data_IF_124174477941
#
_entry.id   IF_124174477941
#
_cell.length_a   1.000
_cell.length_b   1.000
_cell.length_c   1.000
_cell.angle_alpha   90.00
_cell.angle_beta   90.00
_cell.angle_gamma   90.00
#
_symmetry.space_group_name_H-M   'P 1'
#
loop_
_entity.id
_entity.type
_entity.pdbx_description
1 polymer ?
2 non-polymer ?
3 non-polymer ?
4 water ?
#
# COMPACT_ATOMS: atom_id res chain seq x y z
N UNK A 7 -11.90 -7.85 -9.03
CA UNK A 7 -11.21 -6.88 -9.94
C UNK A 7 -11.66 -5.41 -10.05
N UNK A 8 -12.81 -5.01 -10.63
CA UNK A 8 -13.24 -3.61 -10.62
C UNK A 8 -14.05 -3.29 -9.40
N UNK A 9 -13.56 -2.41 -8.53
CA UNK A 9 -14.26 -2.15 -7.28
C UNK A 9 -15.08 -0.90 -7.35
N UNK A 10 -14.65 0.07 -8.14
CA UNK A 10 -15.36 1.30 -8.35
C UNK A 10 -14.53 2.13 -9.33
N UNK A 11 -15.03 3.27 -9.81
CA UNK A 11 -14.24 3.95 -10.83
C UNK A 11 -12.83 4.29 -10.36
N UNK A 12 -11.85 3.94 -11.19
CA UNK A 12 -10.41 4.02 -10.87
C UNK A 12 -9.90 3.20 -9.69
N UNK A 13 -10.59 2.10 -9.35
CA UNK A 13 -10.14 1.24 -8.25
C UNK A 13 -10.19 -0.20 -8.70
N UNK A 14 -9.00 -0.76 -8.86
CA UNK A 14 -8.79 -2.09 -9.40
C UNK A 14 -7.97 -2.91 -8.42
N UNK A 15 -8.44 -4.11 -8.18
CA UNK A 15 -7.73 -5.09 -7.35
C UNK A 15 -7.16 -6.18 -8.24
N UNK A 16 -5.86 -6.33 -8.19
CA UNK A 16 -5.18 -7.32 -8.99
C UNK A 16 -4.82 -8.49 -8.08
N UNK A 17 -5.55 -9.55 -8.22
CA UNK A 17 -5.34 -10.76 -7.38
C UNK A 17 -4.09 -11.50 -7.69
N UNK A 18 -3.37 -11.82 -6.65
CA UNK A 18 -2.14 -12.60 -6.76
C UNK A 18 -1.20 -12.06 -7.86
N UNK A 19 -1.13 -10.72 -7.96
CA UNK A 19 -0.33 -10.10 -9.01
C UNK A 19 1.15 -10.29 -8.75
N UNK A 20 1.60 -10.30 -7.49
CA UNK A 20 3.01 -10.39 -7.20
C UNK A 20 3.51 -11.87 -7.40
N UNK A 21 4.55 -12.03 -8.21
CA UNK A 21 5.13 -13.39 -8.52
C UNK A 21 5.78 -13.93 -7.24
N UNK A 22 5.84 -15.25 -7.11
CA UNK A 22 6.62 -15.96 -6.07
C UNK A 22 7.88 -15.30 -5.63
N UNK A 23 8.84 -15.19 -6.56
CA UNK A 23 10.18 -14.74 -6.24
C UNK A 23 10.15 -13.22 -5.91
N UNK A 24 9.20 -12.49 -6.48
CA UNK A 24 9.05 -11.08 -6.16
C UNK A 24 8.54 -10.89 -4.74
N UNK A 25 7.60 -11.75 -4.29
CA UNK A 25 7.13 -11.72 -2.88
C UNK A 25 8.28 -11.99 -1.92
N UNK A 26 9.08 -13.01 -2.23
CA UNK A 26 10.22 -13.30 -1.38
C UNK A 26 11.24 -12.18 -1.36
N UNK A 27 11.55 -11.63 -2.54
CA UNK A 27 12.52 -10.60 -2.69
C UNK A 27 12.03 -9.32 -1.92
N UNK A 28 10.75 -9.03 -2.02
CA UNK A 28 10.20 -7.84 -1.31
C UNK A 28 10.39 -7.94 0.19
N UNK A 29 10.05 -9.12 0.75
CA UNK A 29 10.20 -9.39 2.14
C UNK A 29 11.64 -9.30 2.55
N UNK A 30 12.55 -9.99 1.85
CA UNK A 30 13.95 -9.96 2.19
C UNK A 30 14.52 -8.54 2.16
N UNK A 31 14.23 -7.75 1.13
CA UNK A 31 14.71 -6.36 1.08
C UNK A 31 14.16 -5.49 2.23
N UNK A 32 12.88 -5.64 2.51
CA UNK A 32 12.26 -4.96 3.64
C UNK A 32 12.74 -5.39 5.02
N UNK A 33 13.08 -6.69 5.22
CA UNK A 33 13.67 -7.12 6.44
C UNK A 33 15.00 -6.42 6.72
N UNK A 34 15.81 -6.33 5.68
CA UNK A 34 17.13 -5.71 5.77
C UNK A 34 17.06 -4.17 5.87
N UNK A 35 16.29 -3.56 5.01
CA UNK A 35 16.04 -2.10 5.12
C UNK A 35 15.41 -1.73 6.49
N UNK A 36 14.54 -2.64 6.98
CA UNK A 36 13.82 -2.45 8.23
C UNK A 36 14.61 -2.38 9.51
N UNK A 37 15.83 -2.98 9.55
CA UNK A 37 16.64 -3.02 10.74
C UNK A 37 17.79 -2.01 10.70
N UNK A 38 18.10 -1.47 9.55
CA UNK A 38 19.14 -0.47 9.41
C UNK A 38 18.72 0.97 9.73
N UNK A 39 19.54 1.91 9.30
CA UNK A 39 19.27 3.31 9.49
C UNK A 39 18.01 3.69 8.71
N UNK A 40 17.10 4.40 9.34
CA UNK A 40 15.86 4.73 8.63
C UNK A 40 14.87 3.55 8.53
N UNK A 41 15.04 2.63 9.47
CA UNK A 41 14.23 1.42 9.54
C UNK A 41 12.88 1.60 10.27
N UNK A 42 12.26 0.49 10.58
CA UNK A 42 10.87 0.53 11.18
C UNK A 42 10.85 1.22 12.53
N UNK A 43 9.77 1.98 12.76
CA UNK A 43 9.52 2.56 14.03
C UNK A 43 7.99 2.60 14.26
N UNK A 44 7.64 2.76 15.50
CA UNK A 44 6.23 2.85 15.91
C UNK A 44 5.83 4.29 15.84
N UNK A 45 4.89 4.67 14.91
CA UNK A 45 4.50 6.08 14.77
C UNK A 45 3.73 6.53 15.98
N UNK A 46 3.96 7.78 16.43
CA UNK A 46 3.16 8.21 17.56
C UNK A 46 1.70 8.53 17.15
N UNK A 47 1.52 8.86 15.90
CA UNK A 47 0.23 9.31 15.34
C UNK A 47 0.04 8.69 13.94
N UNK A 48 -1.18 8.22 13.66
CA UNK A 48 -1.64 7.98 12.32
C UNK A 48 -3.04 8.48 12.20
N UNK A 49 -3.34 9.10 11.09
CA UNK A 49 -4.74 9.60 10.84
C UNK A 49 -5.60 8.39 10.81
N UNK A 50 -6.62 8.39 11.67
CA UNK A 50 -7.52 7.25 11.81
C UNK A 50 -7.26 6.38 12.99
N UNK A 51 -6.11 6.56 13.63
CA UNK A 51 -5.65 5.68 14.67
C UNK A 51 -5.08 4.40 14.13
N UNK A 52 -4.47 3.65 15.05
CA UNK A 52 -3.74 2.44 14.67
C UNK A 52 -3.48 1.58 15.88
N UNK A 53 -3.20 0.30 15.63
CA UNK A 53 -2.84 -0.66 16.66
C UNK A 53 -1.80 -1.61 16.04
N UNK A 54 -0.71 -1.89 16.78
CA UNK A 54 0.23 -2.92 16.39
C UNK A 54 0.76 -2.72 15.00
N UNK A 55 1.17 -1.48 14.77
CA UNK A 55 1.66 -1.02 13.50
C UNK A 55 3.03 -0.37 13.66
N UNK A 56 3.97 -0.78 12.84
CA UNK A 56 5.21 -0.05 12.63
C UNK A 56 5.36 0.34 11.16
N UNK A 57 6.18 1.35 10.89
CA UNK A 57 6.30 1.86 9.53
C UNK A 57 7.70 2.29 9.23
N UNK A 58 7.98 2.39 7.95
CA UNK A 58 9.17 3.10 7.48
C UNK A 58 8.93 3.50 6.08
N UNK A 59 9.60 4.58 5.67
CA UNK A 59 9.45 5.09 4.33
C UNK A 59 10.64 4.74 3.48
N UNK A 60 10.39 4.56 2.18
CA UNK A 60 11.46 4.55 1.15
C UNK A 60 11.25 5.72 0.19
N UNK A 61 12.34 6.32 -0.31
CA UNK A 61 12.26 7.50 -1.17
C UNK A 61 12.14 8.73 -0.31
N UNK A 62 11.05 9.46 -0.44
CA UNK A 62 10.75 10.53 0.47
C UNK A 62 10.24 10.03 1.81
N UNK A 63 10.48 10.81 2.84
CA UNK A 63 9.94 10.48 4.11
C UNK A 63 8.61 11.13 4.25
N UNK A 64 7.69 10.44 4.93
CA UNK A 64 6.36 10.95 5.26
C UNK A 64 6.26 11.06 6.79
N UNK A 65 6.29 12.30 7.31
CA UNK A 65 6.24 12.58 8.73
C UNK A 65 4.82 13.15 9.15
N UNK A 66 4.47 13.11 10.46
CA UNK A 66 3.36 13.87 11.20
C UNK A 66 3.60 15.41 11.49
N UNK A 70 4.34 17.69 5.97
CA UNK A 70 4.11 16.25 5.89
C UNK A 70 5.32 15.52 5.32
N UNK A 71 5.60 15.77 4.04
CA UNK A 71 6.76 15.12 3.35
C UNK A 71 8.15 15.78 3.39
N UNK A 72 9.21 14.98 3.48
CA UNK A 72 10.56 15.54 3.66
C UNK A 72 11.64 14.58 3.26
N UNK A 73 12.90 14.98 3.44
CA UNK A 73 14.01 14.16 3.03
C UNK A 73 14.52 13.26 4.13
N UNK A 74 14.27 13.62 5.38
CA UNK A 74 14.76 12.84 6.51
C UNK A 74 13.70 12.76 7.57
N UNK A 75 13.81 11.77 8.43
CA UNK A 75 12.91 11.62 9.58
C UNK A 75 13.38 12.62 10.61
N UNK A 76 12.47 13.50 11.08
CA UNK A 76 12.91 14.48 12.10
C UNK A 76 13.39 13.91 13.41
N UNK A 77 12.79 12.84 13.90
CA UNK A 77 13.12 12.31 15.20
C UNK A 77 14.56 11.74 15.29
N UNK A 78 15.11 11.26 14.18
CA UNK A 78 16.47 10.70 14.22
C UNK A 78 17.37 11.14 13.18
N UNK A 79 16.93 12.03 12.27
CA UNK A 79 17.71 12.52 11.16
C UNK A 79 18.03 11.57 10.04
N UNK A 80 17.50 10.35 10.08
CA UNK A 80 17.90 9.35 9.07
C UNK A 80 17.25 9.63 7.75
N UNK A 81 17.99 9.39 6.66
CA UNK A 81 17.42 9.53 5.34
C UNK A 81 16.77 8.19 5.03
N UNK A 82 15.59 8.19 4.40
CA UNK A 82 15.04 6.89 4.02
C UNK A 82 15.92 6.23 2.98
N UNK A 83 16.01 4.92 3.03
CA UNK A 83 16.52 4.18 1.84
C UNK A 83 15.76 4.58 0.58
N UNK A 84 16.42 4.52 -0.58
CA UNK A 84 15.70 4.84 -1.82
C UNK A 84 14.77 3.64 -2.17
N UNK A 85 13.80 3.90 -3.02
CA UNK A 85 12.92 2.84 -3.51
C UNK A 85 13.68 1.94 -4.50
N UNK A 86 13.76 0.65 -4.24
CA UNK A 86 14.37 -0.29 -5.20
C UNK A 86 13.74 -0.15 -6.55
N UNK A 87 14.57 -0.21 -7.60
CA UNK A 87 14.03 -0.09 -8.97
C UNK A 87 13.06 -1.23 -9.31
N UNK A 88 13.32 -2.40 -8.79
CA UNK A 88 12.38 -3.50 -9.03
C UNK A 88 10.97 -3.15 -8.51
N UNK A 89 10.89 -2.43 -7.38
CA UNK A 89 9.55 -2.08 -6.81
C UNK A 89 8.81 -1.17 -7.76
N UNK A 90 9.51 -0.18 -8.27
CA UNK A 90 8.91 0.79 -9.22
C UNK A 90 8.45 0.09 -10.48
N UNK A 91 9.23 -0.87 -10.98
CA UNK A 91 8.88 -1.63 -12.17
C UNK A 91 7.56 -2.36 -11.99
N UNK A 92 7.40 -2.99 -10.83
CA UNK A 92 6.22 -3.77 -10.54
C UNK A 92 5.03 -2.85 -10.38
N UNK A 93 5.22 -1.68 -9.75
CA UNK A 93 4.18 -0.68 -9.75
C UNK A 93 3.68 -0.28 -11.17
N UNK A 94 4.60 0.05 -12.03
CA UNK A 94 4.28 0.39 -13.45
C UNK A 94 3.59 -0.75 -14.20
N UNK A 95 4.03 -1.97 -13.99
CA UNK A 95 3.35 -3.16 -14.56
C UNK A 95 1.91 -3.30 -14.04
N UNK A 96 1.74 -3.04 -12.75
CA UNK A 96 0.37 -3.08 -12.20
C UNK A 96 -0.56 -2.06 -12.82
N UNK A 97 -0.04 -0.84 -13.02
CA UNK A 97 -0.80 0.20 -13.63
C UNK A 97 -1.09 -0.16 -15.10
N UNK A 98 -0.09 -0.65 -15.81
CA UNK A 98 -0.35 -1.12 -17.19
C UNK A 98 -1.42 -2.22 -17.31
N UNK A 99 -1.36 -3.24 -16.44
CA UNK A 99 -2.31 -4.29 -16.41
C UNK A 99 -3.68 -3.76 -16.06
N UNK A 100 -3.76 -2.83 -15.11
CA UNK A 100 -5.08 -2.27 -14.76
C UNK A 100 -5.70 -1.51 -15.94
N UNK A 101 -4.89 -0.71 -16.65
CA UNK A 101 -5.36 0.06 -17.80
C UNK A 101 -5.82 -0.85 -18.94
N UNK A 102 -5.15 -1.95 -19.13
CA UNK A 102 -5.59 -2.94 -20.12
C UNK A 102 -6.92 -3.54 -19.75
N UNK A 103 -7.07 -3.87 -18.46
CA UNK A 103 -8.35 -4.38 -17.95
C UNK A 103 -9.46 -3.35 -18.14
N UNK A 104 -9.15 -2.11 -17.77
CA UNK A 104 -10.15 -1.04 -17.90
C UNK A 104 -10.57 -0.79 -19.36
N UNK A 105 -9.61 -0.93 -20.28
CA UNK A 105 -9.88 -0.76 -21.70
C UNK A 105 -10.80 -1.90 -22.15
N UNK A 106 -10.49 -3.13 -21.74
CA UNK A 106 -11.33 -4.28 -22.10
C UNK A 106 -12.76 -4.22 -21.50
N UNK A 107 -12.88 -3.64 -20.34
CA UNK A 107 -14.16 -3.54 -19.65
C UNK A 107 -15.06 -2.42 -20.15
N UNK A 108 -14.53 -1.52 -20.98
CA UNK A 108 -15.25 -0.33 -21.35
C UNK A 108 -16.53 -0.74 -22.07
N UNK A 109 -17.63 -0.04 -21.77
CA UNK A 109 -18.88 -0.32 -22.50
C UNK A 109 -19.37 0.92 -23.27
N UNK A 112 -20.65 4.57 -21.68
CA UNK A 112 -19.79 5.23 -20.70
C UNK A 112 -18.42 5.57 -21.26
N UNK A 113 -17.79 6.55 -20.64
CA UNK A 113 -16.41 6.86 -20.98
C UNK A 113 -15.48 5.65 -20.77
N UNK A 114 -14.38 5.63 -21.48
CA UNK A 114 -13.35 4.63 -21.26
C UNK A 114 -12.57 5.10 -20.03
N UNK A 115 -12.37 4.27 -19.04
CA UNK A 115 -11.55 4.63 -17.89
C UNK A 115 -10.08 4.34 -18.11
N UNK A 116 -9.25 5.11 -17.47
CA UNK A 116 -7.84 4.96 -17.55
C UNK A 116 -7.20 5.64 -16.33
N UNK A 117 -6.31 4.93 -15.66
CA UNK A 117 -5.59 5.49 -14.53
C UNK A 117 -4.35 6.23 -15.04
N UNK A 118 -4.04 7.39 -14.45
CA UNK A 118 -2.78 8.11 -14.77
C UNK A 118 -1.55 7.27 -14.44
N UNK A 119 -0.41 7.47 -15.16
CA UNK A 119 0.81 6.77 -14.78
C UNK A 119 1.31 7.30 -13.44
N UNK A 120 2.17 6.52 -12.84
CA UNK A 120 2.77 6.85 -11.58
C UNK A 120 4.27 6.68 -11.70
N UNK A 121 4.97 7.67 -11.21
CA UNK A 121 6.41 7.53 -10.93
C UNK A 121 6.59 7.75 -9.42
N UNK A 122 6.36 6.69 -8.60
CA UNK A 122 6.32 6.93 -7.19
C UNK A 122 7.63 7.39 -6.63
N UNK A 123 7.55 8.40 -5.77
CA UNK A 123 8.73 8.87 -5.04
C UNK A 123 8.57 8.64 -3.58
N UNK A 124 7.46 7.98 -3.17
CA UNK A 124 7.45 7.44 -1.81
C UNK A 124 6.84 6.08 -1.77
N UNK A 125 7.39 5.24 -0.90
CA UNK A 125 6.82 4.01 -0.54
C UNK A 125 6.69 3.94 0.97
N UNK A 126 5.45 3.91 1.47
CA UNK A 126 5.27 3.71 2.87
C UNK A 126 5.17 2.19 3.06
N UNK A 127 6.04 1.67 3.93
CA UNK A 127 6.06 0.31 4.35
C UNK A 127 5.48 0.21 5.75
N UNK A 128 4.34 -0.47 5.84
CA UNK A 128 3.59 -0.69 7.06
C UNK A 128 3.74 -2.16 7.44
N UNK A 129 4.07 -2.44 8.68
CA UNK A 129 4.06 -3.78 9.17
C UNK A 129 3.06 -3.90 10.32
N UNK A 130 2.09 -4.81 10.17
CA UNK A 130 1.10 -5.07 11.18
C UNK A 130 1.35 -6.43 11.81
N UNK A 131 1.43 -6.53 13.14
CA UNK A 131 1.35 -7.85 13.78
C UNK A 131 -0.07 -8.36 13.77
N UNK A 132 -0.35 -9.51 14.41
CA UNK A 132 -1.70 -10.11 14.22
C UNK A 132 -2.87 -9.25 14.72
N UNK A 133 -2.63 -8.44 15.73
CA UNK A 133 -3.67 -7.52 16.31
C UNK A 133 -3.71 -6.19 15.61
N UNK A 134 -3.03 -6.09 14.47
CA UNK A 134 -2.99 -4.83 13.76
C UNK A 134 -4.26 -4.27 13.19
N UNK A 135 -4.35 -2.92 13.14
CA UNK A 135 -5.45 -2.20 12.49
C UNK A 135 -4.98 -0.79 12.15
N UNK A 136 -5.67 -0.17 11.21
CA UNK A 136 -5.39 1.22 10.75
C UNK A 136 -6.75 1.82 10.42
N UNK A 137 -7.10 2.91 11.11
CA UNK A 137 -8.45 3.45 10.98
C UNK A 137 -8.65 4.17 9.67
N UNK A 138 -9.93 4.45 9.37
CA UNK A 138 -10.26 5.09 8.08
C UNK A 138 -9.61 6.45 7.94
N UNK A 139 -9.05 6.71 6.77
CA UNK A 139 -8.43 7.99 6.47
C UNK A 139 -8.36 8.13 4.96
N UNK A 140 -8.08 9.35 4.51
CA UNK A 140 -7.77 9.66 3.11
C UNK A 140 -6.26 9.84 3.02
N UNK A 141 -5.69 9.51 1.87
CA UNK A 141 -4.31 9.84 1.49
C UNK A 141 -4.40 11.23 0.89
N UNK A 142 -4.28 12.21 1.77
CA UNK A 142 -4.49 13.60 1.33
C UNK A 142 -3.29 14.50 1.58
N UNK A 143 -2.12 13.93 1.90
CA UNK A 143 -0.93 14.76 2.21
C UNK A 143 -0.01 15.02 1.01
N UNK A 144 -0.39 14.50 -0.17
CA UNK A 144 0.36 14.72 -1.39
C UNK A 144 0.01 16.14 -1.91
N UNK A 145 0.86 16.64 -2.78
CA UNK A 145 0.70 18.00 -3.35
C UNK A 145 -0.63 18.16 -4.11
N UNK A 146 -1.14 19.38 -4.16
CA UNK A 146 -2.42 19.57 -4.80
C UNK A 146 -2.50 19.13 -6.27
N UNK A 147 -1.43 19.37 -7.08
CA UNK A 147 -1.43 18.92 -8.45
C UNK A 147 -1.49 17.40 -8.55
N UNK A 148 -0.71 16.72 -7.72
CA UNK A 148 -0.81 15.23 -7.64
C UNK A 148 -2.27 14.74 -7.41
N UNK A 149 -2.90 15.31 -6.39
CA UNK A 149 -4.28 14.99 -6.02
C UNK A 149 -5.26 15.33 -7.10
N UNK A 150 -5.15 16.54 -7.66
CA UNK A 150 -6.07 16.98 -8.70
C UNK A 150 -6.00 16.14 -9.95
N UNK A 151 -4.79 15.66 -10.28
CA UNK A 151 -4.56 14.77 -11.42
C UNK A 151 -5.07 13.33 -11.16
N UNK A 152 -5.31 13.01 -9.90
CA UNK A 152 -5.83 11.70 -9.52
C UNK A 152 -4.73 10.65 -9.65
N UNK A 153 -3.47 11.05 -9.45
CA UNK A 153 -2.34 10.12 -9.61
C UNK A 153 -2.58 9.03 -8.59
N UNK A 154 -2.49 7.79 -9.00
CA UNK A 154 -2.96 6.69 -8.12
C UNK A 154 -2.09 6.32 -6.95
N UNK A 155 -2.72 5.63 -6.00
CA UNK A 155 -2.03 4.96 -4.90
C UNK A 155 -1.96 3.54 -5.31
N UNK A 156 -0.77 2.94 -5.22
CA UNK A 156 -0.60 1.50 -5.58
C UNK A 156 -0.09 0.75 -4.37
N UNK A 157 -0.84 -0.25 -3.93
CA UNK A 157 -0.61 -0.90 -2.64
C UNK A 157 -0.34 -2.41 -2.82
N UNK A 158 0.79 -2.84 -2.30
CA UNK A 158 1.18 -4.24 -2.31
C UNK A 158 0.76 -4.83 -0.95
N UNK A 159 0.31 -6.09 -0.98
CA UNK A 159 -0.03 -6.82 0.24
C UNK A 159 0.80 -8.12 0.30
N UNK A 160 1.39 -8.41 1.45
CA UNK A 160 2.13 -9.68 1.63
C UNK A 160 1.90 -10.24 3.04
N UNK A 161 1.86 -11.56 3.17
CA UNK A 161 1.70 -12.18 4.49
C UNK A 161 0.25 -12.50 4.79
N UNK A 162 -0.15 -12.28 6.03
CA UNK A 162 -1.55 -12.52 6.40
C UNK A 162 -2.49 -11.56 5.66
N UNK A 163 -3.70 -12.02 5.45
CA UNK A 163 -4.76 -11.27 4.79
C UNK A 163 -5.20 -10.12 5.64
N UNK A 164 -5.44 -8.95 5.00
CA UNK A 164 -6.12 -7.86 5.69
C UNK A 164 -7.58 -7.74 5.24
N UNK A 165 -8.48 -7.40 6.18
CA UNK A 165 -9.82 -6.91 5.85
C UNK A 165 -9.67 -5.38 5.60
N UNK A 166 -9.81 -4.95 4.37
CA UNK A 166 -9.58 -3.56 3.99
C UNK A 166 -10.91 -2.88 3.80
N UNK A 167 -11.11 -1.77 4.47
CA UNK A 167 -12.37 -1.01 4.38
C UNK A 167 -12.17 0.15 3.38
N UNK A 168 -13.21 0.52 2.64
CA UNK A 168 -13.12 1.65 1.74
C UNK A 168 -14.46 2.25 1.49
N UNK A 169 -14.49 3.58 1.30
CA UNK A 169 -15.76 4.23 1.10
C UNK A 169 -15.57 5.71 0.91
N UNK A 170 -16.68 6.46 0.92
CA UNK A 170 -16.57 7.85 0.61
C UNK A 170 -16.50 8.74 1.82
N UNK A 171 -16.71 8.17 3.00
CA UNK A 171 -16.82 8.94 4.23
C UNK A 171 -16.13 8.23 5.39
N UNK A 172 -15.82 9.02 6.42
CA UNK A 172 -15.27 8.52 7.72
C UNK A 172 -16.36 7.91 8.69
N UNK A 173 -16.94 6.82 8.23
CA UNK A 173 -17.96 6.06 8.96
C UNK A 173 -17.98 4.63 8.41
N UNK A 174 -17.62 3.66 9.24
CA UNK A 174 -17.57 2.25 8.86
C UNK A 174 -18.90 1.72 8.37
N UNK A 175 -19.98 2.33 8.85
CA UNK A 175 -21.31 1.93 8.44
C UNK A 175 -21.56 2.18 6.95
N UNK A 176 -20.76 3.04 6.30
CA UNK A 176 -20.89 3.36 4.92
C UNK A 176 -19.73 2.76 4.10
N UNK A 177 -18.90 1.93 4.73
CA UNK A 177 -17.73 1.40 4.05
C UNK A 177 -18.02 0.05 3.44
N UNK A 178 -17.35 -0.27 2.33
CA UNK A 178 -17.27 -1.63 1.78
C UNK A 178 -16.04 -2.33 2.33
N UNK A 179 -16.04 -3.64 2.25
CA UNK A 179 -14.90 -4.44 2.66
C UNK A 179 -14.40 -5.33 1.53
N UNK A 180 -13.07 -5.44 1.36
CA UNK A 180 -12.49 -6.44 0.48
C UNK A 180 -11.33 -7.06 1.24
N UNK A 181 -11.11 -8.37 1.06
CA UNK A 181 -9.88 -8.95 1.55
C UNK A 181 -8.69 -8.71 0.63
N UNK A 182 -7.58 -8.28 1.24
CA UNK A 182 -6.31 -8.15 0.56
C UNK A 182 -5.46 -9.26 1.04
N UNK A 183 -5.24 -10.21 0.14
CA UNK A 183 -4.49 -11.45 0.41
C UNK A 183 -3.08 -11.33 -0.11
N UNK A 184 -2.19 -12.17 0.41
CA UNK A 184 -0.79 -12.09 0.02
C UNK A 184 -0.59 -12.16 -1.54
N UNK A 185 0.15 -11.23 -2.09
CA UNK A 185 0.32 -11.04 -3.52
C UNK A 185 -0.57 -10.07 -4.22
N UNK A 186 -1.66 -9.67 -3.58
CA UNK A 186 -2.65 -8.77 -4.19
C UNK A 186 -2.04 -7.37 -4.32
N UNK A 187 -2.32 -6.74 -5.45
CA UNK A 187 -2.02 -5.30 -5.63
C UNK A 187 -3.30 -4.58 -5.82
N UNK A 188 -3.48 -3.51 -5.06
CA UNK A 188 -4.70 -2.72 -5.10
C UNK A 188 -4.31 -1.33 -5.59
N UNK A 189 -5.11 -0.78 -6.50
CA UNK A 189 -4.85 0.58 -7.06
C UNK A 189 -6.06 1.42 -6.89
N UNK A 190 -5.92 2.65 -6.34
CA UNK A 190 -6.98 3.62 -6.34
C UNK A 190 -6.44 4.95 -6.85
N UNK A 191 -7.07 5.37 -7.93
CA UNK A 191 -6.74 6.65 -8.57
C UNK A 191 -7.98 7.22 -9.22
N UNK A 192 -7.77 8.34 -9.94
CA UNK A 192 -8.86 9.04 -10.57
C UNK A 192 -9.93 9.37 -9.59
N UNK A 193 -11.16 9.05 -9.96
CA UNK A 193 -12.28 9.38 -9.06
C UNK A 193 -12.24 8.69 -7.69
N UNK A 194 -11.49 7.59 -7.58
CA UNK A 194 -11.28 6.94 -6.28
C UNK A 194 -10.06 7.38 -5.48
N UNK A 195 -9.37 8.40 -5.91
CA UNK A 195 -8.09 8.72 -5.33
C UNK A 195 -8.22 9.12 -3.82
N UNK A 196 -9.33 9.77 -3.48
CA UNK A 196 -9.56 10.25 -2.15
C UNK A 196 -10.54 9.38 -1.36
N UNK A 197 -10.63 8.10 -1.68
CA UNK A 197 -11.41 7.25 -0.81
C UNK A 197 -10.90 7.30 0.62
N UNK A 198 -11.84 7.21 1.54
CA UNK A 198 -11.51 6.80 2.94
C UNK A 198 -11.24 5.34 2.98
N UNK A 199 -10.20 4.92 3.70
CA UNK A 199 -9.80 3.53 3.65
C UNK A 199 -9.00 3.19 4.88
N UNK A 200 -8.95 1.90 5.16
CA UNK A 200 -8.19 1.48 6.33
C UNK A 200 -8.22 -0.06 6.47
N UNK A 201 -7.61 -0.56 7.54
CA UNK A 201 -7.45 -2.00 7.76
C UNK A 201 -8.18 -2.31 9.10
N UNK A 202 -9.27 -3.08 9.03
CA UNK A 202 -10.07 -3.35 10.21
C UNK A 202 -9.59 -4.53 10.98
N UNK A 203 -8.85 -5.43 10.32
CA UNK A 203 -8.44 -6.70 10.95
C UNK A 203 -7.36 -7.33 10.08
N UNK A 204 -6.45 -8.03 10.73
CA UNK A 204 -5.53 -8.91 10.09
C UNK A 204 -6.04 -10.34 10.37
N UNK A 205 -6.19 -11.18 9.33
CA UNK A 205 -6.66 -12.58 9.55
C UNK A 205 -5.47 -13.43 9.92
N UNK A 206 -5.45 -13.98 11.16
CA UNK A 206 -4.28 -14.73 11.53
C UNK A 206 -4.12 -16.03 10.76
N UNK A 207 -2.87 -16.40 10.56
CA UNK A 207 -2.53 -17.74 10.01
C UNK A 207 -3.04 -17.88 8.61
N UNK A 208 -2.99 -16.79 7.85
CA UNK A 208 -3.41 -16.86 6.46
C UNK A 208 -2.30 -16.65 5.45
N UNK A 209 -1.10 -16.25 5.85
CA UNK A 209 0.04 -16.15 4.93
C UNK A 209 0.34 -17.52 4.32
N UNK A 210 0.61 -17.57 3.04
CA UNK A 210 1.01 -18.86 2.41
C UNK A 210 2.22 -19.47 3.13
N UNK A 211 2.18 -20.78 3.35
CA UNK A 211 3.30 -21.48 3.96
C UNK A 211 4.63 -21.30 3.22
N UNK A 212 4.60 -21.37 1.90
CA UNK A 212 5.83 -21.25 1.12
C UNK A 212 6.48 -19.86 1.41
N UNK A 213 5.67 -18.82 1.56
CA UNK A 213 6.22 -17.50 1.83
C UNK A 213 6.82 -17.39 3.23
N UNK A 214 6.05 -17.82 4.22
CA UNK A 214 6.52 -17.85 5.61
C UNK A 214 7.85 -18.62 5.66
N UNK A 215 7.90 -19.77 5.02
CA UNK A 215 9.13 -20.61 5.02
C UNK A 215 10.33 -20.07 4.24
N UNK A 216 10.11 -19.66 2.99
CA UNK A 216 11.20 -19.16 2.19
C UNK A 216 11.70 -17.81 2.63
N UNK A 217 10.79 -16.89 3.00
CA UNK A 217 11.18 -15.53 3.40
C UNK A 217 11.40 -15.34 4.90
N UNK A 218 11.17 -16.40 5.65
CA UNK A 218 11.18 -16.35 7.12
C UNK A 218 10.36 -15.18 7.64
N UNK A 219 9.14 -15.11 7.18
CA UNK A 219 8.26 -14.00 7.49
C UNK A 219 7.64 -14.22 8.85
N UNK A 220 7.71 -13.23 9.73
CA UNK A 220 7.09 -13.28 11.05
C UNK A 220 5.56 -13.14 10.94
N UNK A 221 4.81 -13.59 11.97
CA UNK A 221 3.37 -13.46 11.96
C UNK A 221 2.92 -12.04 11.68
N UNK A 222 1.96 -11.87 10.74
CA UNK A 222 1.46 -10.55 10.41
C UNK A 222 1.47 -10.25 8.93
N UNK A 223 1.36 -8.96 8.62
CA UNK A 223 1.18 -8.52 7.24
C UNK A 223 2.11 -7.35 6.92
N UNK A 224 2.74 -7.40 5.74
CA UNK A 224 3.55 -6.29 5.24
C UNK A 224 2.78 -5.64 4.13
N UNK A 225 2.62 -4.33 4.19
CA UNK A 225 2.02 -3.56 3.13
C UNK A 225 3.06 -2.57 2.63
N UNK A 226 3.12 -2.35 1.30
CA UNK A 226 3.90 -1.27 0.71
C UNK A 226 2.95 -0.40 -0.06
N UNK A 227 2.88 0.90 0.27
CA UNK A 227 1.95 1.81 -0.36
C UNK A 227 2.78 2.87 -1.09
N UNK A 228 2.62 2.91 -2.41
CA UNK A 228 3.39 3.82 -3.33
C UNK A 228 2.53 4.98 -3.77
N UNK A 229 3.10 6.20 -3.74
CA UNK A 229 2.44 7.41 -4.17
C UNK A 229 3.44 8.37 -4.85
N UNK A 230 2.83 9.37 -5.51
CA UNK A 230 3.20 10.77 -5.97
C UNK A 230 3.70 10.26 -7.32
#
# INVERSE_FOLDING_TARGET
KEAAPLQYLRPGMVLLKKFLKHDDQVDIIRRCQKLGIGSGGFYTPGYRDGGKLSLQMMCLGKNWDPNSRSYGDTRPFDGAQPPSIPEVFSKIVKDAIQASNEFLRQKARPANDVEELPPLSPDICLVNFYTSSGKLGLHQDKDETKPSLHKGLPVVSFSLGDTAEFLYGDVNDVDKASKVDLESGDVLIFGGKSRLIFHGVSRIKPKTAPNWLTDEAKLRPGRLNLTFRQH
#
